data_IF_037947416100
#
_entry.id   IF_037947416100
#
_cell.length_a   1.000
_cell.length_b   1.000
_cell.length_c   1.000
_cell.angle_alpha   90.00
_cell.angle_beta   90.00
_cell.angle_gamma   90.00
#
_symmetry.space_group_name_H-M   'P 1'
#
loop_
_entity.id
_entity.type
_entity.pdbx_description
1 polymer ?
#
# COMPACT_ATOMS: atom_id res chain seq x y z
N UNK A 1 9.51 -15.06 14.80
CA UNK A 1 9.52 -13.99 14.36
C UNK A 1 9.51 -12.49 14.60
N UNK A 2 9.09 -12.38 16.20
CA UNK A 2 8.49 -11.67 16.81
C UNK A 2 10.38 -10.93 17.73
N UNK A 3 11.49 -11.81 18.03
CA UNK A 3 12.44 -12.14 18.25
C UNK A 3 13.65 -11.37 17.17
N UNK A 4 13.05 -11.11 15.97
CA UNK A 4 13.73 -10.83 14.76
C UNK A 4 13.60 -9.82 14.57
N UNK A 5 12.26 -9.44 14.63
CA UNK A 5 11.26 -7.84 14.70
C UNK A 5 12.16 -7.33 15.92
N UNK A 6 12.13 -7.43 16.82
CA UNK A 6 12.77 -6.66 18.33
C UNK A 6 14.35 -6.17 17.88
N UNK A 7 14.59 -7.42 17.49
CA UNK A 7 16.33 -6.63 17.15
C UNK A 7 16.39 -5.83 16.13
N UNK A 8 15.31 -5.97 14.92
CA UNK A 8 15.54 -5.03 13.85
C UNK A 8 15.08 -3.60 14.34
N UNK A 9 14.34 -3.92 15.65
CA UNK A 9 13.64 -2.21 15.89
C UNK A 9 14.65 -1.56 17.37
N UNK A 10 14.89 -2.00 17.52
CA UNK A 10 16.24 -2.29 18.29
C UNK A 10 17.61 -1.19 17.73
N UNK A 11 17.56 -2.00 16.81
CA UNK A 11 18.59 -1.19 15.46
C UNK A 11 18.48 0.05 15.14
N UNK A 12 16.98 -0.21 14.16
CA UNK A 12 16.55 0.93 13.46
C UNK A 12 15.95 2.23 14.98
N UNK A 13 16.14 1.77 15.98
CA UNK A 13 15.59 2.97 16.69
C UNK A 13 17.03 3.32 17.50
N UNK A 14 18.38 2.81 16.68
CA UNK A 14 19.52 3.51 17.80
C UNK A 14 20.13 4.87 17.35
N UNK A 15 19.65 5.54 16.35
CA UNK A 15 20.49 6.30 15.92
C UNK A 15 21.61 7.25 15.63
N UNK A 16 21.95 5.67 15.13
CA UNK A 16 23.49 5.31 14.39
C UNK A 16 23.27 4.83 12.98
N UNK A 17 23.95 5.27 12.25
CA UNK A 17 24.10 4.74 10.80
C UNK A 17 23.89 3.20 10.74
N UNK A 18 25.01 2.78 11.08
CA UNK A 18 25.46 1.44 10.95
C UNK A 18 24.47 0.82 11.63
N UNK A 19 24.21 0.86 13.08
CA UNK A 19 23.11 0.06 13.34
C UNK A 19 21.85 -0.02 12.74
N UNK A 20 21.38 1.44 12.43
CA UNK A 20 20.03 1.45 11.38
C UNK A 20 19.96 0.69 9.77
N UNK A 21 21.71 0.64 9.10
CA UNK A 21 21.42 -0.09 7.96
C UNK A 21 21.84 -1.75 8.49
N UNK A 22 22.08 -1.78 9.85
CA UNK A 22 21.94 -3.85 10.27
C UNK A 22 20.58 -3.71 10.13
N UNK A 23 19.79 -2.80 11.07
CA UNK A 23 18.18 -3.44 10.88
C UNK A 23 17.79 -3.18 9.92
N UNK A 24 17.78 -1.90 8.90
CA UNK A 24 16.71 -2.63 7.80
C UNK A 24 17.66 -3.51 6.73
N UNK A 25 18.58 -4.35 7.10
CA UNK A 25 19.02 -5.95 6.27
C UNK A 25 18.53 -6.56 7.26
N UNK A 26 18.30 -6.65 8.14
CA UNK A 26 17.78 -7.84 9.25
C UNK A 26 15.74 -7.78 8.54
N UNK A 27 15.54 -6.62 8.77
CA UNK A 27 14.06 -6.31 7.85
C UNK A 27 13.72 -6.84 6.49
N UNK A 28 14.98 -6.67 5.40
CA UNK A 28 15.24 -7.25 4.37
C UNK A 28 15.34 -8.37 3.86
N UNK A 29 16.09 -8.74 5.03
CA UNK A 29 16.03 -10.76 5.39
C UNK A 29 14.72 -11.31 5.58
N UNK A 30 14.38 -10.68 6.40
CA UNK A 30 12.75 -11.54 7.03
C UNK A 30 12.14 -11.47 6.20
N UNK A 31 11.84 -10.05 5.05
CA UNK A 31 10.96 -10.01 3.89
C UNK A 31 11.17 -10.84 2.73
N UNK A 32 12.35 -10.97 2.38
CA UNK A 32 13.24 -12.11 1.46
C UNK A 32 12.52 -13.65 1.13
N UNK A 33 12.36 -13.68 3.39
CA UNK A 33 12.63 -15.22 3.74
C UNK A 33 11.07 -15.53 3.82
N UNK A 34 10.09 -14.48 3.66
CA UNK A 34 8.83 -14.49 3.48
C UNK A 34 8.56 -14.92 1.91
N UNK A 35 8.75 -13.75 1.24
CA UNK A 35 8.60 -14.30 -0.56
C UNK A 35 9.47 -14.92 -1.24
N UNK A 36 10.52 -15.61 -0.65
CA UNK A 36 11.23 -16.76 -1.73
C UNK A 36 10.52 -18.60 -1.34
N UNK A 37 10.30 -19.13 -1.83
CA UNK A 37 10.84 -20.20 -1.17
C UNK A 37 11.91 -20.57 -1.17
N UNK A 38 12.38 -21.67 0.40
CA UNK A 38 12.91 -21.99 1.16
C UNK A 38 13.82 -23.07 0.53
N UNK A 39 14.59 -23.37 0.54
CA UNK A 39 15.76 -24.40 -0.37
C UNK A 39 15.02 -25.64 0.11
N UNK A 40 13.55 -26.35 -0.56
CA UNK A 40 12.88 -27.96 -0.89
C UNK A 40 13.76 -28.40 0.16
N UNK A 41 13.38 -28.61 1.16
CA UNK A 41 13.78 -29.93 1.85
C UNK A 41 13.79 -31.54 1.38
N UNK A 42 14.09 -31.35 -0.25
CA UNK A 42 13.98 -32.08 -1.18
C UNK A 42 14.59 -33.72 -0.74
N UNK A 43 13.90 -34.30 0.56
CA UNK A 43 14.01 -35.82 0.67
C UNK A 43 14.76 -36.16 0.28
N UNK A 44 15.83 -37.06 0.73
CA UNK A 44 16.80 -37.92 0.19
C UNK A 44 16.32 -38.99 -0.60
N UNK A 45 16.13 -39.14 -2.19
CA UNK A 45 15.96 -39.61 -2.98
C UNK A 45 16.44 -39.07 -4.20
N UNK A 46 17.83 -39.25 -4.94
CA UNK A 46 18.44 -40.59 -5.08
C UNK A 46 19.62 -40.39 -5.49
N UNK A 47 20.48 -41.65 -5.33
CA UNK A 47 21.91 -41.42 -5.44
C UNK A 47 22.65 -41.26 -6.84
N UNK A 48 23.41 -40.56 -6.94
CA UNK A 48 24.05 -40.71 -8.42
C UNK A 48 24.00 -40.27 -9.40
N UNK A 49 23.90 -38.40 -9.78
CA UNK A 49 25.19 -38.05 -10.73
C UNK A 49 25.64 -36.69 -10.38
N UNK A 50 26.72 -37.00 -11.06
CA UNK A 50 27.89 -35.37 -11.16
C UNK A 50 27.55 -34.72 -11.87
N UNK A 51 27.62 -33.27 -11.73
CA UNK A 51 27.42 -32.37 -13.02
C UNK A 51 26.88 -30.94 -12.33
N UNK A 52 27.95 -30.26 -12.70
CA UNK A 52 27.21 -28.39 -12.81
C UNK A 52 26.76 -28.00 -11.72
N UNK A 53 27.42 -27.32 -10.87
CA UNK A 53 27.09 -26.52 -9.53
C UNK A 53 26.68 -25.45 -10.47
N UNK A 54 25.22 -25.41 -10.94
CA UNK A 54 24.40 -23.89 -11.28
C UNK A 54 23.64 -23.48 -9.60
N UNK A 55 23.99 -22.13 -9.67
CA UNK A 55 23.46 -21.77 -8.56
C UNK A 55 21.84 -21.35 -9.06
N UNK A 56 21.17 -22.32 -8.11
CA UNK A 56 19.98 -22.59 -8.36
C UNK A 56 19.43 -20.94 -7.63
N UNK A 57 18.65 -19.69 -8.32
CA UNK A 57 18.24 -19.00 -7.14
C UNK A 57 16.78 -19.58 -7.09
N UNK A 58 17.00 -19.21 -5.61
CA UNK A 58 15.58 -19.87 -4.62
C UNK A 58 14.14 -18.94 -5.53
N UNK A 59 13.05 -19.98 -6.03
CA UNK A 59 12.30 -20.03 -6.94
C UNK A 59 11.24 -18.62 -6.46
N UNK A 60 10.74 -17.85 -7.00
CA UNK A 60 9.59 -16.91 -6.33
C UNK A 60 8.41 -17.85 -5.75
N UNK A 61 8.45 -17.15 -4.78
CA UNK A 61 6.54 -17.66 -4.68
C UNK A 61 5.63 -16.50 -5.30
N UNK A 62 4.75 -16.78 -5.93
CA UNK A 62 3.54 -15.97 -6.58
C UNK A 62 2.99 -15.44 -5.33
N UNK A 63 2.85 -14.26 -5.34
CA UNK A 63 1.65 -13.74 -4.46
C UNK A 63 0.41 -14.06 -3.97
N UNK A 64 -0.19 -14.81 -4.78
CA UNK A 64 -1.30 -15.60 -4.10
C UNK A 64 -1.11 -16.80 -3.85
N UNK A 65 0.13 -17.18 -3.82
CA UNK A 65 0.39 -18.52 -3.17
C UNK A 65 0.93 -18.62 -1.49
N UNK A 66 1.54 -16.93 -1.17
CA UNK A 66 1.52 -16.20 0.06
C UNK A 66 0.49 -17.26 1.58
N UNK A 67 -0.72 -16.76 0.81
CA UNK A 67 -1.36 -16.99 1.88
C UNK A 67 -1.52 -18.76 2.29
N UNK A 68 -1.38 -19.38 1.86
CA UNK A 68 -1.52 -20.76 2.31
C UNK A 68 0.27 -21.37 3.10
N UNK A 69 0.91 -19.80 3.21
CA UNK A 69 2.42 -19.89 4.13
C UNK A 69 2.18 -19.58 5.81
N UNK A 70 2.50 -20.52 6.29
CA UNK A 70 2.32 -20.33 7.91
C UNK A 70 3.30 -19.53 8.20
N UNK A 71 4.82 -19.19 7.57
CA UNK A 71 5.25 -17.81 8.19
C UNK A 71 5.09 -16.49 7.21
N UNK A 72 4.02 -16.61 6.24
CA UNK A 72 3.23 -15.29 6.30
C UNK A 72 2.34 -15.06 6.96
N UNK A 73 1.73 -15.93 7.16
CA UNK A 73 0.49 -15.53 8.22
C UNK A 73 0.85 -14.90 9.38
N UNK A 74 1.67 -16.14 10.16
CA UNK A 74 2.39 -15.03 11.24
C UNK A 74 2.76 -13.85 11.29
N UNK A 75 3.82 -13.73 9.68
CA UNK A 75 3.95 -11.95 9.47
C UNK A 75 2.44 -11.10 9.16
N UNK A 76 2.04 -11.44 8.78
CA UNK A 76 0.61 -10.68 8.45
C UNK A 76 -0.03 -10.29 10.06
N UNK A 77 -0.39 -11.53 10.62
CA UNK A 77 -1.02 -11.01 12.24
C UNK A 77 0.23 -10.43 13.03
N UNK A 78 1.16 -10.19 12.92
CA UNK A 78 1.96 -9.50 13.34
C UNK A 78 1.90 -7.87 13.29
N UNK A 79 1.60 -7.84 11.93
CA UNK A 79 1.75 -6.13 11.05
C UNK A 79 0.40 -6.22 11.41
N UNK A 80 -0.95 -6.53 11.86
CA UNK A 80 -2.10 -5.82 12.22
C UNK A 80 -1.79 -4.99 13.63
N UNK A 81 -0.49 -5.67 14.51
CA UNK A 81 -0.70 -4.92 15.67
C UNK A 81 0.52 -3.90 15.23
N UNK A 82 0.26 -2.49 16.61
CA UNK A 82 1.17 -1.86 16.77
C UNK A 82 3.01 -1.63 17.01
N UNK A 83 2.43 -2.87 17.44
CA UNK A 83 3.68 -3.24 18.17
C UNK A 83 4.83 -3.82 17.01
N UNK A 84 4.72 -4.60 16.18
CA UNK A 84 5.21 -5.33 15.49
C UNK A 84 5.21 -4.89 13.73
N UNK A 85 4.51 -3.65 13.59
CA UNK A 85 4.27 -3.20 12.12
C UNK A 85 5.33 -2.59 11.62
N UNK A 86 6.18 -3.24 11.17
CA UNK A 86 7.41 -2.82 10.02
C UNK A 86 7.46 -1.25 9.53
N UNK A 87 6.03 -0.87 8.75
CA UNK A 87 6.06 0.25 8.07
C UNK A 87 5.89 1.33 8.50
N UNK A 88 5.07 1.77 10.28
CA UNK A 88 5.26 2.44 11.01
C UNK A 88 6.81 2.05 11.64
N UNK A 89 7.37 1.31 12.22
CA UNK A 89 8.70 1.35 12.46
C UNK A 89 9.49 2.15 11.81
N UNK A 90 9.36 1.95 9.80
CA UNK A 90 9.75 2.26 9.13
C UNK A 90 9.71 3.66 8.62
N UNK A 91 8.76 3.97 8.67
CA UNK A 91 8.27 5.85 9.03
C UNK A 91 8.96 6.51 10.05
N UNK A 92 9.08 5.78 11.08
CA UNK A 92 9.63 6.65 12.74
C UNK A 92 10.88 6.86 11.88
N UNK A 93 11.62 5.37 11.42
CA UNK A 93 13.21 5.93 10.92
C UNK A 93 13.47 7.01 10.03
N UNK A 94 12.32 6.66 9.11
CA UNK A 94 12.77 7.55 7.34
C UNK A 94 12.59 9.28 8.01
N UNK A 95 11.56 9.05 8.73
CA UNK A 95 11.53 10.62 9.33
C UNK A 95 12.94 11.18 10.14
N UNK A 96 13.50 10.12 11.42
CA UNK A 96 14.48 10.56 11.56
C UNK A 96 15.94 10.92 10.64
N UNK A 97 16.08 10.18 9.46
CA UNK A 97 16.67 10.21 8.43
C UNK A 97 16.71 11.58 7.80
N UNK A 98 15.63 12.00 7.28
CA UNK A 98 15.54 12.62 6.96
C UNK A 98 15.64 14.42 7.53
N UNK A 99 15.35 14.21 8.84
CA UNK A 99 15.83 15.61 9.72
C UNK A 99 17.06 15.55 9.89
N UNK A 100 18.04 14.64 9.82
CA UNK A 100 19.49 14.68 10.06
C UNK A 100 20.56 14.08 8.75
N UNK A 101 19.69 14.34 7.30
CA UNK A 101 20.47 13.79 6.42
C UNK A 101 20.95 15.18 5.50
N UNK A 102 21.03 16.09 6.03
CA UNK A 102 21.63 17.41 5.45
C UNK A 102 22.69 17.39 4.78
N UNK A 103 23.44 16.92 4.69
CA UNK A 103 24.41 16.46 3.89
C UNK A 103 24.71 15.24 3.36
N UNK A 104 23.58 14.74 2.52
CA UNK A 104 23.21 13.33 2.01
C UNK A 104 24.01 12.09 2.53
N UNK A 105 24.46 11.97 4.11
CA UNK A 105 24.95 10.97 4.36
C UNK A 105 24.10 9.64 4.36
N UNK A 106 23.16 10.26 4.22
CA UNK A 106 21.53 9.35 4.95
C UNK A 106 21.09 8.66 3.82
N UNK A 107 21.45 9.13 2.40
CA UNK A 107 20.55 8.95 1.04
C UNK A 107 20.61 7.65 0.73
N UNK A 108 21.60 6.82 0.88
CA UNK A 108 21.81 5.60 0.71
C UNK A 108 20.65 4.45 2.13
N UNK A 109 20.51 4.96 3.23
CA UNK A 109 19.59 4.65 3.97
C UNK A 109 18.10 5.27 3.90
N UNK A 110 17.94 6.45 3.56
CA UNK A 110 16.36 6.93 2.82
C UNK A 110 15.72 5.97 2.14
N UNK A 111 16.81 5.79 0.64
CA UNK A 111 16.32 4.55 -0.33
C UNK A 111 16.10 3.35 -0.12
N UNK A 112 16.99 3.12 0.70
CA UNK A 112 16.40 1.47 1.48
C UNK A 112 15.16 1.33 2.30
N UNK A 113 15.01 2.52 3.08
CA UNK A 113 13.96 2.52 4.25
C UNK A 113 12.70 2.52 3.22
N UNK A 114 12.57 3.67 1.83
CA UNK A 114 12.00 3.54 1.17
C UNK A 114 10.94 2.38 0.24
N UNK A 115 12.10 1.92 -0.06
CA UNK A 115 12.27 0.53 -0.78
C UNK A 115 11.27 -0.50 0.37
N UNK A 116 11.90 -0.32 1.53
CA UNK A 116 11.21 -1.89 2.17
C UNK A 116 9.63 -1.24 2.82
N UNK A 117 9.65 0.31 2.55
CA UNK A 117 8.33 0.61 2.95
C UNK A 117 7.32 0.04 1.86
N UNK A 118 7.96 0.03 0.44
CA UNK A 118 6.86 -0.51 -0.85
C UNK A 118 6.94 -1.93 -0.73
N UNK A 119 7.49 -2.43 -0.18
CA UNK A 119 7.74 -4.47 0.31
C UNK A 119 6.74 -4.66 1.09
N UNK A 120 6.80 -3.95 1.85
CA UNK A 120 6.01 -3.95 3.51
C UNK A 120 4.36 -3.88 2.92
N UNK A 121 3.99 -2.76 2.61
CA UNK A 121 2.91 -2.30 1.99
C UNK A 121 1.92 -3.01 1.09
N UNK A 122 3.11 -3.38 0.18
CA UNK A 122 2.48 -4.76 -0.93
C UNK A 122 2.15 -6.05 -0.37
N UNK A 123 2.81 -5.78 0.52
CA UNK A 123 2.79 -7.95 1.37
C UNK A 123 1.61 -8.25 2.67
N UNK A 124 1.16 -6.51 3.21
CA UNK A 124 0.66 -6.30 4.22
C UNK A 124 -0.08 -4.67 3.50
N UNK A 125 -1.16 -4.63 2.62
CA UNK A 125 -1.86 -3.69 2.17
C UNK A 125 -3.01 -2.72 3.16
N UNK A 126 -3.00 -3.83 4.58
CA UNK A 126 -3.38 -3.29 5.71
C UNK A 126 -2.35 -1.73 5.94
N UNK A 127 -1.16 -2.03 6.13
CA UNK A 127 -0.19 -0.57 6.59
C UNK A 127 -0.81 0.58 5.53
N UNK A 128 -1.13 0.20 4.35
CA UNK A 128 -1.71 1.90 3.70
C UNK A 128 -1.93 2.54 4.19
N UNK A 129 -2.98 2.35 5.22
CA UNK A 129 -3.79 3.55 6.11
C UNK A 129 -3.08 4.43 6.82
N UNK A 130 -1.93 3.85 7.18
CA UNK A 130 -1.01 4.99 7.72
C UNK A 130 -0.69 6.32 7.30
N UNK A 131 -0.53 6.43 5.28
CA UNK A 131 -0.67 7.38 4.93
C UNK A 131 -2.33 7.91 4.93
N UNK A 132 -3.38 7.44 5.52
CA UNK A 132 -4.48 8.62 5.66
C UNK A 132 -3.84 9.90 6.57
N UNK A 133 -2.85 9.69 7.71
CA UNK A 133 -2.55 11.11 7.98
C UNK A 133 -1.54 11.65 7.34
N UNK A 134 -1.93 12.81 7.30
CA UNK A 134 -0.57 13.96 6.65
C UNK A 134 0.58 14.32 7.36
N UNK A 135 1.02 13.70 8.38
CA UNK A 135 2.34 13.83 9.12
C UNK A 135 3.32 12.70 8.19
N UNK A 136 2.62 11.57 8.00
CA UNK A 136 3.25 10.43 6.99
C UNK A 136 3.24 10.42 5.33
N UNK A 137 2.23 11.43 4.83
CA UNK A 137 1.78 11.77 3.86
C UNK A 137 2.89 12.97 3.17
N UNK A 138 3.50 13.84 4.24
CA UNK A 138 3.85 15.16 3.94
C UNK A 138 5.31 14.54 4.21
N UNK A 139 5.37 13.48 4.44
CA UNK A 139 6.84 13.05 5.00
C UNK A 139 7.32 12.80 3.55
N UNK A 140 6.48 11.86 2.72
CA UNK A 140 6.62 11.51 1.02
C UNK A 140 6.64 12.78 0.66
N UNK A 141 6.51 13.60 0.47
CA UNK A 141 6.17 15.13 -0.30
C UNK A 141 7.31 15.78 0.10
N UNK A 142 7.63 15.82 1.26
CA UNK A 142 8.94 16.21 1.29
C UNK A 142 10.14 16.18 0.54
N UNK A 143 10.33 14.57 0.73
CA UNK A 143 11.28 13.68 0.03
C UNK A 143 11.14 14.09 -1.53
N UNK A 144 10.22 14.76 -1.72
CA UNK A 144 9.97 15.03 -3.43
C UNK A 144 10.87 16.38 -3.42
N UNK A 145 11.16 17.39 -2.67
CA UNK A 145 11.65 18.83 -2.72
C UNK A 145 12.39 18.61 -3.42
N UNK A 146 13.30 19.68 -4.49
CA UNK A 146 14.34 19.53 -5.17
C UNK A 146 15.82 19.28 -5.03
N UNK A 147 15.65 19.75 -3.60
CA UNK A 147 16.92 19.54 -2.64
C UNK A 147 17.92 18.15 -2.76
N UNK A 148 16.79 16.84 -2.70
CA UNK A 148 16.79 15.86 -2.68
C UNK A 148 17.83 15.05 -3.76
N UNK A 149 18.37 14.19 -3.73
CA UNK A 149 19.38 13.70 -4.58
C UNK A 149 17.56 12.59 -5.57
N UNK A 150 18.06 12.65 -7.00
CA UNK A 150 17.31 11.70 -8.00
C UNK A 150 16.88 10.69 -7.49
N UNK A 151 17.99 9.56 -6.94
CA UNK A 151 17.42 8.49 -6.21
C UNK A 151 16.50 8.50 -5.19
N UNK A 152 16.46 9.52 -4.39
CA UNK A 152 15.65 9.65 -3.15
C UNK A 152 14.05 9.97 -4.02
N UNK A 153 14.34 10.90 -4.91
CA UNK A 153 12.73 11.60 -5.28
C UNK A 153 12.19 10.36 -6.35
N UNK A 154 12.80 9.25 -6.98
CA UNK A 154 12.40 8.27 -7.82
C UNK A 154 11.96 7.14 -6.52
N UNK A 155 12.64 7.09 -5.59
CA UNK A 155 12.10 5.76 -5.09
C UNK A 155 10.65 6.39 -4.12
N UNK A 156 10.95 7.81 -3.68
CA UNK A 156 9.59 8.11 -2.99
C UNK A 156 8.58 8.50 -4.13
N UNK A 157 8.84 8.69 -4.94
CA UNK A 157 7.15 7.96 -6.14
C UNK A 157 6.95 7.05 -6.49
N UNK A 158 7.85 6.26 -6.19
CA UNK A 158 7.44 4.71 -6.72
C UNK A 158 6.81 4.41 -5.23
N UNK A 159 7.04 4.76 -3.84
CA UNK A 159 6.12 4.40 -2.33
C UNK A 159 4.99 5.47 -2.46
N UNK A 160 4.92 6.79 -3.41
CA UNK A 160 3.52 7.24 -3.16
C UNK A 160 2.29 6.19 -4.08
N UNK A 161 2.87 5.37 -5.40
CA UNK A 161 2.37 4.78 -6.03
C UNK A 161 1.84 3.91 -5.29
N UNK A 162 2.55 3.21 -4.80
CA UNK A 162 2.45 1.84 -3.79
C UNK A 162 1.47 1.95 -2.51
N UNK A 163 1.67 3.69 -1.73
CA UNK A 163 0.80 4.26 -0.74
C UNK A 163 -0.63 4.80 -1.10
N UNK A 164 -0.64 5.10 -2.84
CA UNK A 164 -2.00 5.65 -3.11
C UNK A 164 -2.83 4.10 -3.74
N UNK A 165 -2.06 3.25 -3.83
CA UNK A 165 -2.70 2.48 -5.20
C UNK A 165 -4.00 1.71 -4.48
N UNK A 166 -5.62 1.37 -4.71
CA UNK A 166 -6.28 0.98 -4.32
C UNK A 166 -6.73 1.35 -2.86
N UNK A 167 -6.44 2.75 -2.53
CA UNK A 167 -6.86 3.93 -1.45
C UNK A 167 -6.99 4.94 -2.09
N UNK A 168 -8.61 5.64 -2.35
CA UNK A 168 -8.87 6.48 -2.66
C UNK A 168 -9.00 7.35 -1.41
N UNK A 169 -8.97 7.13 -0.13
CA UNK A 169 -8.77 8.20 0.84
C UNK A 169 -7.32 8.74 1.23
N UNK A 170 -6.43 7.95 0.92
CA UNK A 170 -4.97 8.11 1.09
C UNK A 170 -4.82 9.30 -0.33
N UNK A 171 -5.29 9.01 -1.68
CA UNK A 171 -5.31 9.84 -2.90
C UNK A 171 -6.09 11.13 -2.61
N UNK A 172 -7.19 11.22 -1.82
CA UNK A 172 -7.54 12.37 -1.36
C UNK A 172 -7.03 13.56 -0.05
N UNK A 173 -5.98 12.35 0.79
CA UNK A 173 -4.99 13.16 1.44
C UNK A 173 -3.75 13.68 0.49
N UNK A 174 -3.33 13.24 -0.19
CA UNK A 174 -2.20 13.27 -1.23
C UNK A 174 -2.98 14.99 -1.80
N UNK A 175 -3.64 15.05 -2.18
CA UNK A 175 -4.50 16.01 -2.83
C UNK A 175 -4.68 17.17 -2.39
N UNK A 176 -5.42 17.02 -0.87
CA UNK A 176 -5.33 18.03 0.07
C UNK A 176 -4.07 18.41 1.08
N UNK A 177 -2.69 17.97 0.77
CA UNK A 177 -1.43 18.26 0.56
C UNK A 177 -0.71 19.16 -0.47
N UNK A 178 -1.42 19.28 -1.47
CA UNK A 178 -0.74 19.77 -2.81
C UNK A 178 0.06 19.35 -3.30
N UNK A 179 -0.18 17.61 -2.88
CA UNK A 179 1.01 17.03 -3.60
C UNK A 179 0.78 16.85 -5.14
N UNK A 180 -0.23 16.95 -5.77
CA UNK A 180 -0.12 17.21 -7.00
C UNK A 180 0.56 18.37 -7.89
N UNK A 181 0.21 19.41 -7.12
CA UNK A 181 1.48 20.53 -7.42
C UNK A 181 3.09 20.55 -7.21
N UNK A 182 3.19 19.64 -6.39
CA UNK A 182 4.67 19.21 -6.12
C UNK A 182 4.79 18.39 -6.93
N UNK A 183 4.11 17.06 -7.23
CA UNK A 183 4.45 16.20 -8.40
C UNK A 183 4.65 16.72 -9.85
N UNK A 184 3.49 17.89 -10.49
CA UNK A 184 3.53 18.45 -11.34
C UNK A 184 4.53 20.07 -11.45
N UNK A 185 5.23 20.76 -10.15
CA UNK A 185 6.08 21.70 -10.07
C UNK A 185 7.50 20.86 -10.58
N UNK A 186 7.59 19.73 -10.01
CA UNK A 186 9.16 18.99 -10.31
C UNK A 186 9.38 18.50 -11.92
N UNK A 187 8.08 17.89 -12.66
CA UNK A 187 7.95 16.82 -13.54
C UNK A 187 8.09 18.45 -14.44
N UNK A 188 7.97 19.89 -14.22
CA UNK A 188 7.94 20.87 -14.95
C UNK A 188 9.24 21.79 -15.06
N UNK A 189 10.40 21.52 -14.11
CA UNK A 189 11.31 22.03 -13.69
C UNK A 189 12.37 21.70 -14.64
N UNK A 190 13.27 22.31 -15.33
CA UNK A 190 14.05 21.82 -16.22
C UNK A 190 15.51 21.15 -15.70
N UNK A 191 15.71 21.26 -14.42
CA UNK A 191 16.84 20.45 -13.49
C UNK A 191 16.64 18.98 -13.21
N UNK A 192 15.30 18.47 -13.27
CA UNK A 192 14.51 17.40 -13.25
C UNK A 192 15.34 16.37 -14.15
N UNK A 193 16.09 15.55 -13.44
CA UNK A 193 16.89 14.44 -13.99
C UNK A 193 15.97 13.61 -14.90
N UNK A 194 16.07 13.52 -16.06
CA UNK A 194 15.83 12.26 -17.38
C UNK A 194 14.34 11.27 -16.25
N UNK A 195 15.71 10.24 -15.38
CA UNK A 195 15.05 9.39 -14.66
C UNK A 195 13.80 9.84 -13.58
N UNK A 196 13.74 10.72 -12.86
CA UNK A 196 12.96 11.11 -12.24
C UNK A 196 11.52 11.76 -12.59
N UNK A 197 11.61 12.48 -13.76
CA UNK A 197 10.67 12.69 -15.40
C UNK A 197 9.83 11.45 -15.63
N UNK A 198 10.55 10.20 -15.69
CA UNK A 198 10.18 9.27 -16.61
C UNK A 198 9.16 8.59 -15.50
N UNK A 199 9.60 8.31 -13.71
CA UNK A 199 8.76 8.13 -12.52
C UNK A 199 7.50 9.11 -12.33
N UNK A 200 7.53 10.50 -12.39
CA UNK A 200 6.31 11.71 -12.74
C UNK A 200 5.72 11.15 -13.66
N UNK A 201 6.07 10.99 -14.76
CA UNK A 201 5.29 10.25 -16.12
C UNK A 201 4.75 9.03 -15.40
N UNK A 202 4.96 7.88 -15.45
CA UNK A 202 4.36 6.63 -14.55
C UNK A 202 3.13 7.34 -13.33
N UNK A 203 3.86 8.32 -12.34
CA UNK A 203 2.52 8.69 -11.49
C UNK A 203 1.64 9.18 -11.89
N UNK A 204 1.92 10.11 -12.96
CA UNK A 204 0.69 10.82 -13.47
C UNK A 204 -0.24 9.54 -14.47
N UNK A 205 0.18 8.73 -15.07
CA UNK A 205 -0.42 7.67 -15.73
C UNK A 205 -1.40 7.10 -14.46
N UNK A 206 -0.65 6.59 -13.61
CA UNK A 206 -1.00 5.73 -12.27
C UNK A 206 -2.44 6.93 -11.76
N UNK A 207 -2.10 7.85 -11.51
CA UNK A 207 -2.96 8.78 -10.77
C UNK A 207 -4.48 9.21 -11.88
N UNK A 208 -4.80 9.10 -13.40
CA UNK A 208 -5.62 9.35 -14.04
C UNK A 208 -5.90 8.12 -14.40
N UNK A 209 -5.43 6.62 -13.81
CA UNK A 209 -6.60 5.72 -14.27
C UNK A 209 -8.29 5.94 -12.69
N UNK A 210 -8.99 5.09 -13.32
CA UNK A 210 -9.74 4.47 -12.64
C UNK A 210 -9.51 4.35 -11.38
N UNK A 211 -9.84 5.17 -10.16
CA UNK A 211 -10.19 4.42 -9.03
C UNK A 211 -11.05 3.49 -8.85
N UNK A 212 -10.59 2.01 -8.05
CA UNK A 212 -11.79 1.13 -7.97
C UNK A 212 -11.98 1.83 -6.27
N UNK A 213 -13.46 1.40 -5.70
CA UNK A 213 -13.96 1.77 -5.16
C UNK A 213 -13.30 0.85 -3.66
N UNK A 214 -12.49 1.14 -2.50
CA UNK A 214 -11.97 0.41 -1.36
C UNK A 214 -12.73 -0.53 -1.43
N UNK A 215 -12.28 -1.75 -1.09
CA UNK A 215 -13.18 -3.15 -1.17
C UNK A 215 -13.00 -3.32 0.36
N UNK A 216 -14.03 -3.43 1.39
CA UNK A 216 -13.84 -3.37 2.75
C UNK A 216 -13.32 -4.80 2.58
N UNK A 217 -13.71 -6.02 1.96
CA UNK A 217 -13.56 -7.51 1.46
C UNK A 217 -12.93 -8.27 1.72
N UNK A 218 -11.55 -7.83 1.65
CA UNK A 218 -10.11 -7.72 2.25
C UNK A 218 -9.75 -8.20 3.52
N UNK A 219 -11.06 -7.43 4.86
CA UNK A 219 -10.87 -7.73 6.04
C UNK A 219 -11.50 -8.97 6.39
N UNK A 220 -12.40 -9.15 5.70
CA UNK A 220 -13.54 -10.36 6.20
C UNK A 220 -13.45 -11.90 5.49
N UNK A 221 -12.45 -11.61 4.44
CA UNK A 221 -12.03 -12.78 4.05
C UNK A 221 -10.69 -13.94 4.88
N UNK A 222 -9.75 -12.73 5.36
CA UNK A 222 -8.95 -13.17 6.01
C UNK A 222 -8.98 -14.09 7.52
N UNK A 223 -9.76 -13.09 8.27
CA UNK A 223 -10.22 -13.30 9.44
C UNK A 223 -11.67 -14.32 9.96
N UNK A 224 -11.84 -14.49 8.59
CA UNK A 224 -12.94 -15.66 8.48
C UNK A 224 -12.34 -17.25 8.51
N UNK A 225 -11.33 -16.97 7.94
CA UNK A 225 -10.03 -18.21 7.74
C UNK A 225 -9.24 -18.70 9.15
N UNK A 226 -9.21 -18.02 10.51
CA UNK A 226 -8.58 -18.15 11.85
C UNK A 226 -9.79 -18.43 12.66
N UNK A 227 -10.85 -18.88 12.46
CA UNK A 227 -11.82 -19.45 13.60
C UNK A 227 -12.19 -21.11 12.95
N UNK A 228 -10.97 -21.72 13.24
CA UNK A 228 -10.89 -23.03 12.81
C UNK A 228 -11.45 -23.96 14.62
N UNK A 229 -12.56 -24.46 14.87
CA UNK A 229 -13.14 -25.04 15.78
C UNK A 229 -14.94 -25.24 16.06
N UNK A 230 -15.21 -26.44 14.85
CA UNK A 230 -16.10 -27.30 15.78
C UNK A 230 -17.15 -27.37 15.04
N UNK A 231 -17.79 -27.84 14.40
CA UNK A 231 -19.45 -28.21 13.41
C UNK A 231 -20.42 -28.48 14.24
N UNK A 232 -22.09 -28.76 14.16
CA UNK A 232 -21.85 -28.81 12.82
C UNK A 232 -23.55 -28.26 12.49
N UNK A 233 -23.73 -28.37 11.16
CA UNK A 233 -25.34 -28.58 10.43
C UNK A 233 -26.44 -28.43 11.15
N UNK A 234 -27.34 -27.64 10.76
CA UNK A 234 -28.91 -27.85 10.45
C UNK A 234 -29.26 -26.21 9.68
N UNK A 235 -29.88 -27.42 8.47
CA UNK A 235 -31.02 -27.19 8.18
C UNK A 235 -31.60 -25.77 8.53
N UNK A 236 -32.01 -24.61 7.47
CA UNK A 236 -32.78 -24.81 6.52
C UNK A 236 -33.57 -23.58 5.80
N UNK A 237 -33.45 -23.41 4.44
CA UNK A 237 -34.40 -22.39 3.48
C UNK A 237 -34.99 -21.37 4.02
N UNK A 238 -34.77 -20.48 3.16
CA UNK A 238 -35.87 -19.44 2.63
C UNK A 238 -37.00 -20.03 2.04
N UNK A 239 -37.91 -19.19 1.41
CA UNK A 239 -37.89 -17.83 1.22
C UNK A 239 -39.90 -17.14 1.70
N UNK A 240 -39.97 -16.07 1.76
CA UNK A 240 -40.93 -15.22 1.64
C UNK A 240 -42.39 -15.34 2.36
N UNK A 241 -42.68 -13.56 2.67
CA UNK A 241 -43.76 -13.01 2.16
C UNK A 241 -45.48 -13.48 3.33
N UNK A 242 -45.66 -12.91 4.50
CA UNK A 242 -47.03 -12.71 4.81
C UNK A 242 -47.02 -11.26 5.70
N UNK A 243 -47.35 -10.43 4.87
CA UNK A 243 -48.88 -9.96 5.03
C UNK A 243 -50.23 -10.59 6.24
N UNK A 244 -49.84 -8.96 6.83
CA UNK A 244 -50.83 -8.85 7.63
C UNK A 244 -51.78 -9.61 8.87
N UNK A 245 -52.36 -8.36 9.43
CA UNK A 245 -53.42 -8.88 10.77
C UNK A 245 -52.53 -9.29 11.81
N UNK A 246 -53.02 -8.71 13.37
CA UNK A 246 -53.79 -7.84 13.83
C UNK A 246 -53.71 -6.61 14.13
N UNK A 247 -53.87 -5.14 14.17
CA UNK A 247 -55.55 -4.95 14.81
C UNK A 247 -55.51 -3.85 15.80
N UNK A 248 -55.87 -2.54 16.05
CA UNK A 248 -56.19 -1.68 17.11
C UNK A 248 -55.22 -1.32 17.82
N UNK A 249 -55.37 0.01 18.34
CA UNK A 249 -56.03 1.35 18.22
C UNK A 249 -55.52 2.27 19.17
N UNK A 250 -56.08 3.95 18.56
CA UNK A 250 -56.21 4.73 19.58
C UNK A 250 -54.72 5.72 19.83
N UNK A 251 -55.14 6.44 19.14
CA UNK A 251 -54.53 8.26 19.99
C UNK A 251 -53.39 8.92 19.75
N UNK A 252 -53.99 10.21 19.15
CA UNK A 252 -53.63 11.36 19.35
C UNK A 252 -51.59 11.63 18.92
N UNK A 253 -51.67 12.62 18.20
CA UNK A 253 -51.29 14.15 17.40
C UNK A 253 -49.43 14.21 17.89
N UNK A 254 -49.14 14.94 17.01
CA UNK A 254 -48.34 16.07 17.15
C UNK A 254 -46.42 15.28 17.15
N UNK A 255 -46.32 15.92 15.85
CA UNK A 255 -44.60 16.94 15.88
C UNK A 255 -43.49 15.93 15.51
N UNK A 256 -42.75 16.02 14.46
CA UNK A 256 -41.57 15.27 14.41
C UNK A 256 -41.28 14.73 13.39
N UNK A 257 -40.77 15.71 12.11
CA UNK A 257 -39.71 15.18 11.50
C UNK A 257 -38.56 15.31 11.01
N UNK A 258 -37.93 13.94 11.65
CA UNK A 258 -36.23 14.19 12.36
C UNK A 258 -36.29 13.00 10.61
N UNK A 259 -35.39 13.25 9.57
CA UNK A 259 -35.33 12.56 8.53
C UNK A 259 -34.37 10.93 9.12
N UNK A 260 -34.72 10.02 8.90
CA UNK A 260 -33.96 9.15 9.30
C UNK A 260 -32.56 8.92 8.26
N UNK A 261 -31.42 9.11 8.83
CA UNK A 261 -30.17 9.11 8.12
C UNK A 261 -30.20 7.36 7.55
N UNK A 262 -30.69 7.72 6.66
CA UNK A 262 -30.28 6.21 5.65
C UNK A 262 -28.46 5.84 5.63
N UNK A 263 -28.32 5.48 6.73
CA UNK A 263 -26.60 4.53 6.90
C UNK A 263 -26.87 3.74 5.48
N UNK A 264 -26.56 4.16 4.36
CA UNK A 264 -26.09 3.91 3.24
C UNK A 264 -25.70 4.54 2.08
N UNK A 265 -23.55 3.94 1.87
CA UNK A 265 -23.71 4.88 0.76
C UNK A 265 -22.53 6.35 1.55
N UNK A 266 -21.41 5.75 2.03
CA UNK A 266 -20.32 6.96 2.18
C UNK A 266 -19.11 6.35 1.38
N UNK A 267 -19.00 5.18 0.98
CA UNK A 267 -17.98 4.37 0.26
C UNK A 267 -17.92 4.91 -1.19
N UNK A 268 -18.80 5.31 -1.73
CA UNK A 268 -19.13 5.97 -3.14
C UNK A 268 -18.80 8.05 -2.79
N UNK A 269 -18.27 8.04 -1.88
CA UNK A 269 -18.04 9.77 -1.65
C UNK A 269 -16.72 10.45 -1.65
N UNK A 270 -15.86 9.05 -1.66
CA UNK A 270 -14.46 9.13 -1.55
C UNK A 270 -13.35 8.98 -3.00
N UNK A 271 -14.15 7.67 -4.10
CA UNK A 271 -13.48 7.78 -5.59
C UNK A 271 -13.94 9.13 -6.25
N UNK A 272 -13.08 9.59 -6.76
CA UNK A 272 -13.44 10.40 -8.07
C UNK A 272 -13.09 9.79 -9.60
N UNK A 273 -14.04 10.41 -10.59
CA UNK A 273 -14.02 9.99 -11.49
C UNK A 273 -12.58 10.66 -12.51
N UNK A 274 -12.08 9.69 -13.76
CA UNK A 274 -11.02 10.18 -14.66
C UNK A 274 -11.04 11.57 -15.03
N UNK A 275 -12.22 12.53 -15.24
CA UNK A 275 -12.82 13.53 -15.91
C UNK A 275 -12.74 14.99 -14.67
N UNK A 276 -12.68 13.96 -12.88
CA UNK A 276 -12.69 15.03 -11.82
C UNK A 276 -10.97 15.34 -11.78
N UNK A 277 -10.25 14.21 -12.10
CA UNK A 277 -9.10 14.09 -11.76
C UNK A 277 -7.80 14.73 -12.97
N UNK A 278 -9.00 14.71 -14.06
CA UNK A 278 -8.21 15.41 -15.69
C UNK A 278 -8.40 16.98 -15.03
N UNK A 279 -9.28 17.74 -14.17
CA UNK A 279 -9.19 19.03 -14.18
C UNK A 279 -8.61 19.54 -12.73
N UNK A 280 -7.69 18.77 -11.87
CA UNK A 280 -6.78 18.63 -11.26
C UNK A 280 -5.32 18.68 -12.09
N UNK A 281 -5.41 17.93 -12.26
CA UNK A 281 -3.97 17.88 -13.39
C UNK A 281 -3.53 18.84 -13.98
N UNK A 282 -5.09 19.12 -15.21
CA UNK A 282 -5.18 20.30 -15.88
C UNK A 282 -4.75 21.91 -15.43
N UNK A 283 -5.15 22.28 -14.00
CA UNK A 283 -4.94 23.37 -13.45
C UNK A 283 -3.21 23.30 -13.48
N UNK A 284 -2.60 22.27 -13.08
CA UNK A 284 -0.98 22.36 -13.10
C UNK A 284 -0.30 22.61 -14.17
N UNK A 285 -0.92 21.62 -15.71
CA UNK A 285 -0.24 20.73 -16.48
C UNK A 285 -1.13 21.26 -17.75
N UNK A 286 -1.77 22.59 -18.13
CA UNK A 286 -2.35 22.96 -19.57
C UNK A 286 -1.87 22.08 -20.28
N UNK A 287 -3.11 21.22 -21.04
CA UNK A 287 -2.70 20.62 -22.02
C UNK A 287 -1.58 19.35 -22.52
N UNK A 288 -1.00 18.87 -21.22
CA UNK A 288 -0.63 17.86 -21.26
C UNK A 288 -1.19 16.56 -21.25
N UNK A 289 -2.52 16.60 -20.66
CA UNK A 289 -3.39 15.49 -20.07
C UNK A 289 -4.38 15.16 -21.22
N UNK A 290 -4.39 15.68 -21.69
CA UNK A 290 -4.92 15.08 -23.18
C UNK A 290 -4.09 13.94 -23.83
N UNK A 291 -2.90 14.22 -24.32
CA UNK A 291 -2.08 13.59 -24.80
C UNK A 291 -1.33 12.35 -23.66
N UNK A 292 -1.84 12.51 -22.27
CA UNK A 292 -1.49 11.49 -21.67
C UNK A 292 -2.75 10.49 -21.45
N UNK A 293 -3.80 11.09 -21.43
CA UNK A 293 -5.27 10.13 -21.46
C UNK A 293 -4.93 8.92 -23.37
N UNK A 294 -4.41 10.17 -24.19
CA UNK A 294 -4.19 9.28 -25.58
C UNK A 294 -3.54 8.08 -25.08
N UNK A 295 -2.54 8.38 -24.66
CA UNK A 295 -1.10 7.46 -24.29
C UNK A 295 -1.71 6.37 -24.02
N UNK A 296 -2.45 6.77 -22.55
CA UNK A 296 -2.83 5.68 -21.52
C UNK A 296 -4.09 4.48 -22.59
N UNK A 297 -5.09 5.29 -23.00
CA UNK A 297 -5.95 3.99 -24.09
C UNK A 297 -5.17 3.17 -25.13
N UNK A 298 -4.37 3.95 -26.06
CA UNK A 298 -3.26 3.35 -27.00
C UNK A 298 -2.40 2.70 -26.59
N UNK A 299 -1.97 2.36 -25.76
CA UNK A 299 -0.72 1.44 -25.14
C UNK A 299 -0.90 0.87 -23.91
N UNK A 300 -2.11 1.23 -23.39
CA UNK A 300 -2.81 -0.15 -22.05
C UNK A 300 -1.96 -0.47 -21.61
N UNK A 301 -0.82 0.72 -20.69
CA UNK A 301 0.34 0.15 -19.76
C UNK A 301 0.18 -0.80 -18.60
N UNK A 302 -1.43 -1.02 -18.16
CA UNK A 302 -1.13 -1.76 -16.80
C UNK A 302 -2.10 -2.84 -17.70
N UNK A 303 -2.13 -3.29 -19.32
CA UNK A 303 -2.09 -4.67 -19.32
C UNK A 303 -3.72 -4.90 -19.75
N UNK A 304 -4.99 -3.96 -19.72
CA UNK A 304 -6.19 -4.06 -20.14
C UNK A 304 -7.01 -4.49 -18.27
N UNK A 305 -6.34 -5.22 -17.52
CA UNK A 305 -6.55 -5.62 -16.13
C UNK A 305 -7.61 -4.36 -15.47
N UNK A 306 -7.64 -3.10 -15.88
CA UNK A 306 -8.26 -1.55 -15.05
C UNK A 306 -9.47 -1.82 -16.19
N UNK A 307 -10.02 -2.01 -17.29
CA UNK A 307 -10.98 -1.52 -17.83
C UNK A 307 -12.08 -3.04 -17.97
#
# INVERSE_FOLDING_TARGET
MESLLSLAFDNLSSFDGSKIKKGLKQVEGLLAQICLSGPSNRRKQSTADAGAADREQPSRKVLADLSGDPAFREFFKLQEGFEWNIAQRLLTTLDWLVVRGGDGQYDLLIVNALDLIQGVLLLHPASKILFSRSVHMNLLLDLLEPINCPAIQSATIITLVVALLDMPHNMRVFEQLDGLLTVTSLFKSRETGREVKFRLTEFLYFYLTPETPSNPVADARLSSASSGGGAPELLQRGPSKLAKVFGGGGGDANGGKRPGTSSGGEDGAMTLSVEDKKLFVDRYLPGVVDELLKDLDTYKPFGGVLS
#
